data_IF_500645221800
#
_entry.id   IF_500645221800
#
_cell.length_a   1.000
_cell.length_b   1.000
_cell.length_c   1.000
_cell.angle_alpha   90.00
_cell.angle_beta   90.00
_cell.angle_gamma   90.00
#
_symmetry.space_group_name_H-M   'P 1'
#
loop_
_entity.id
_entity.type
_entity.pdbx_description
1 polymer ?
#
# COMPACT_ATOMS: atom_id res chain seq x y z
N UNK A 1 -31.87 -44.19 27.74
CA UNK A 1 -31.62 -43.03 26.57
C UNK A 1 -32.00 -41.94 26.56
N UNK A 2 -31.40 -40.86 27.17
CA UNK A 2 -31.55 -40.10 27.55
C UNK A 2 -30.25 -38.62 27.06
N UNK A 3 -31.04 -38.09 26.67
CA UNK A 3 -30.74 -36.41 25.82
C UNK A 3 -29.07 -36.39 25.99
N UNK A 4 -28.43 -36.60 24.86
CA UNK A 4 -26.87 -35.89 24.21
C UNK A 4 -26.81 -34.85 23.24
N UNK A 5 -28.10 -34.56 22.81
CA UNK A 5 -28.52 -33.62 21.74
C UNK A 5 -28.77 -31.99 21.78
N UNK A 6 -29.12 -31.39 23.00
CA UNK A 6 -29.26 -30.43 23.96
C UNK A 6 -27.85 -29.39 24.30
N UNK A 7 -26.69 -29.84 24.11
CA UNK A 7 -25.67 -29.08 25.42
C UNK A 7 -24.77 -28.41 23.68
N UNK A 8 -24.91 -28.89 22.67
CA UNK A 8 -23.42 -28.46 22.08
C UNK A 8 -23.98 -26.88 21.05
N UNK A 9 -25.31 -26.72 21.37
CA UNK A 9 -25.68 -25.30 20.30
C UNK A 9 -25.97 -23.75 21.01
N UNK A 10 -25.76 -24.16 22.84
CA UNK A 10 -26.09 -22.83 23.29
C UNK A 10 -24.43 -21.77 23.73
N UNK A 11 -23.29 -22.71 22.91
CA UNK A 11 -21.88 -21.66 23.14
C UNK A 11 -21.55 -21.14 22.08
N UNK A 12 -22.20 -21.13 20.99
CA UNK A 12 -21.56 -20.69 19.73
C UNK A 12 -21.56 -19.51 19.41
N UNK A 13 -23.12 -18.73 20.26
CA UNK A 13 -23.06 -17.12 19.98
C UNK A 13 -22.50 -16.45 20.82
N UNK A 14 -22.02 -16.62 22.07
CA UNK A 14 -21.02 -15.97 22.58
C UNK A 14 -19.24 -15.71 22.47
N UNK A 15 -18.88 -17.14 21.26
CA UNK A 15 -17.30 -17.13 21.27
C UNK A 15 -17.14 -16.69 19.94
N UNK A 16 -17.98 -17.12 18.72
CA UNK A 16 -18.28 -17.35 17.47
C UNK A 16 -19.09 -16.36 16.93
N UNK A 17 -18.68 -14.86 16.16
CA UNK A 17 -20.06 -14.12 15.91
C UNK A 17 -20.47 -14.90 14.79
N UNK A 18 -20.78 -15.73 14.01
CA UNK A 18 -21.37 -16.67 13.27
C UNK A 18 -22.63 -16.23 13.80
N UNK A 19 -23.47 -15.98 14.33
CA UNK A 19 -25.44 -15.76 14.97
C UNK A 19 -25.49 -14.37 14.83
N UNK A 20 -26.28 -13.93 14.63
CA UNK A 20 -26.88 -12.50 15.23
C UNK A 20 -26.61 -12.23 17.01
N UNK A 21 -26.16 -11.11 17.74
CA UNK A 21 -26.19 -10.63 18.20
C UNK A 21 -28.33 -10.57 19.10
N UNK A 22 -28.69 -11.82 20.10
CA UNK A 22 -29.41 -11.28 20.73
C UNK A 22 -28.98 -9.84 21.77
N UNK A 23 -30.79 -9.23 21.57
CA UNK A 23 -30.51 -7.73 22.50
C UNK A 23 -30.54 -7.98 24.35
N UNK A 24 -31.06 -8.89 24.20
CA UNK A 24 -30.53 -9.17 26.07
C UNK A 24 -29.40 -9.61 26.80
N UNK A 25 -28.04 -9.31 25.85
CA UNK A 25 -26.69 -9.91 26.25
C UNK A 25 -25.98 -9.13 25.52
N UNK A 26 -26.20 -7.42 25.75
CA UNK A 26 -25.11 -6.56 25.40
C UNK A 26 -24.28 -6.34 26.62
N UNK A 27 -23.05 -7.43 26.69
CA UNK A 27 -22.17 -6.99 28.10
C UNK A 27 -21.15 -5.60 27.05
N UNK A 28 -21.46 -4.59 27.92
CA UNK A 28 -20.18 -3.32 26.83
C UNK A 28 -18.85 -4.14 27.69
N UNK A 29 -18.06 -4.79 27.49
CA UNK A 29 -16.77 -4.67 27.65
C UNK A 29 -15.98 -3.08 27.73
N UNK A 30 -16.21 -2.51 28.83
CA UNK A 30 -15.12 -1.48 28.40
C UNK A 30 -14.01 -1.25 27.81
N UNK A 31 -13.71 -1.26 26.88
CA UNK A 31 -12.43 -1.72 25.76
C UNK A 31 -11.89 0.08 26.01
N UNK A 32 -10.45 -0.59 26.06
CA UNK A 32 -9.31 0.58 26.77
C UNK A 32 -9.83 1.42 25.10
N UNK A 33 -9.33 2.30 25.37
CA UNK A 33 -9.11 3.40 23.87
C UNK A 33 -7.57 3.39 23.24
N UNK A 34 -7.76 3.35 22.12
CA UNK A 34 -6.37 3.99 21.60
C UNK A 34 -5.99 5.64 21.47
N UNK A 35 -4.82 6.02 21.81
CA UNK A 35 -4.76 6.82 22.48
C UNK A 35 -3.82 7.79 20.80
N UNK A 36 -3.90 9.18 20.51
CA UNK A 36 -2.86 9.29 18.74
C UNK A 36 -2.15 9.55 19.48
N UNK A 37 -0.77 9.19 18.91
CA UNK A 37 0.64 9.44 19.21
C UNK A 37 0.89 10.01 18.32
N UNK A 38 1.30 11.44 18.74
CA UNK A 38 2.12 13.26 17.76
C UNK A 38 3.36 13.09 17.83
N UNK A 39 4.35 12.17 18.91
CA UNK A 39 5.39 11.93 18.38
C UNK A 39 6.03 11.48 17.53
N UNK A 40 7.39 11.58 17.09
CA UNK A 40 7.80 11.00 15.30
C UNK A 40 8.85 9.85 16.39
N UNK A 41 9.45 10.26 17.51
CA UNK A 41 10.28 9.25 18.52
C UNK A 41 10.55 7.77 18.43
N UNK A 42 8.90 7.87 19.25
CA UNK A 42 8.11 6.35 18.90
C UNK A 42 8.29 5.63 18.16
N UNK A 43 8.23 6.09 16.27
CA UNK A 43 7.76 5.36 15.67
C UNK A 43 9.39 4.93 15.42
N UNK A 44 10.10 6.30 15.05
CA UNK A 44 12.05 5.89 14.71
C UNK A 44 12.30 4.78 15.59
N UNK A 45 12.09 4.71 16.78
CA UNK A 45 12.85 3.79 17.45
C UNK A 45 12.07 2.02 17.12
N UNK A 46 11.47 2.64 16.54
CA UNK A 46 11.17 0.94 15.64
C UNK A 46 11.72 0.65 14.67
N UNK A 47 11.98 1.45 13.70
CA UNK A 47 13.17 1.53 13.03
C UNK A 47 14.67 1.43 12.94
N UNK A 48 15.41 0.38 13.78
CA UNK A 48 16.77 0.57 14.10
C UNK A 48 17.79 0.85 12.98
N UNK A 49 18.89 1.65 12.61
CA UNK A 49 19.70 1.89 12.16
C UNK A 49 21.10 1.01 12.49
N UNK A 50 21.19 -0.52 13.19
CA UNK A 50 22.23 -1.30 13.10
C UNK A 50 22.22 -1.99 13.22
N UNK A 51 20.68 -2.86 12.67
CA UNK A 51 21.00 -4.16 12.58
C UNK A 51 20.57 -4.26 11.07
N UNK A 52 20.22 -5.84 10.97
CA UNK A 52 19.71 -6.17 9.59
C UNK A 52 19.04 -4.87 9.24
N UNK A 53 18.67 -5.09 7.77
CA UNK A 53 17.81 -3.87 7.10
C UNK A 53 18.06 -2.22 7.22
N UNK A 54 19.95 -1.77 7.40
CA UNK A 54 20.08 -1.01 7.64
C UNK A 54 19.45 0.22 6.57
N UNK A 55 19.92 -0.01 5.14
CA UNK A 55 19.32 0.74 4.14
C UNK A 55 17.68 1.34 4.20
N UNK A 56 17.52 -0.02 4.07
CA UNK A 56 15.03 0.16 4.18
C UNK A 56 15.42 1.14 5.25
N UNK A 57 15.70 0.93 6.42
CA UNK A 57 15.42 1.70 7.66
C UNK A 57 15.99 3.31 7.56
N UNK A 58 17.12 3.12 7.10
CA UNK A 58 17.75 4.63 7.07
C UNK A 58 16.59 5.77 6.13
N UNK A 59 16.33 4.74 4.94
CA UNK A 59 15.39 5.70 3.88
C UNK A 59 14.33 5.53 4.64
N UNK A 60 13.43 5.00 5.43
CA UNK A 60 12.44 5.15 5.68
C UNK A 60 12.46 5.76 7.22
N UNK A 61 13.07 5.96 7.66
CA UNK A 61 13.39 7.47 8.74
C UNK A 61 13.77 8.29 8.06
N UNK A 62 14.44 8.26 6.98
CA UNK A 62 14.08 9.64 6.27
C UNK A 62 13.21 10.24 5.96
N UNK A 63 12.58 9.20 4.78
CA UNK A 63 11.43 10.12 4.72
C UNK A 63 10.41 10.36 5.34
N UNK A 64 10.01 9.30 6.28
CA UNK A 64 8.97 9.81 7.93
C UNK A 64 9.71 11.24 8.37
N UNK A 65 10.56 11.53 8.72
CA UNK A 65 11.13 12.83 8.86
C UNK A 65 10.78 13.72 7.98
N UNK A 66 10.64 13.54 7.21
CA UNK A 66 10.16 14.59 5.57
C UNK A 66 8.86 14.96 5.81
N UNK A 67 7.84 13.63 5.51
CA UNK A 67 6.19 13.65 5.60
C UNK A 67 5.87 13.89 6.60
N UNK A 68 6.63 13.79 7.77
CA UNK A 68 6.27 13.75 9.81
C UNK A 68 5.05 15.17 9.95
N UNK A 69 5.26 16.35 9.38
CA UNK A 69 4.75 17.52 9.31
C UNK A 69 3.27 17.32 9.04
N UNK A 70 3.59 16.65 7.27
CA UNK A 70 1.72 16.37 7.07
C UNK A 70 0.80 15.22 7.08
N UNK A 71 1.74 14.34 8.06
CA UNK A 71 0.96 13.43 8.77
C UNK A 71 0.46 13.88 9.97
N UNK A 72 0.73 15.05 11.01
CA UNK A 72 0.54 15.59 11.78
C UNK A 72 -0.86 16.32 11.20
N UNK A 73 -0.67 17.48 10.54
CA UNK A 73 -1.69 18.19 9.55
C UNK A 73 -2.63 16.86 9.09
N UNK A 74 -2.72 15.59 8.47
CA UNK A 74 -3.62 15.02 8.22
C UNK A 74 -4.48 14.52 9.11
N UNK A 75 -3.88 14.19 10.42
CA UNK A 75 -4.39 13.40 11.10
C UNK A 75 -5.54 14.42 11.99
N UNK A 76 -4.59 15.70 12.06
CA UNK A 76 -5.55 16.72 13.03
C UNK A 76 -6.58 16.53 11.98
N UNK A 77 -6.83 16.94 10.75
CA UNK A 77 -7.74 17.22 10.13
C UNK A 77 -8.76 15.71 9.90
N UNK A 78 -8.00 14.94 10.12
CA UNK A 78 -9.36 13.61 9.95
C UNK A 78 -9.94 13.74 11.82
N UNK A 79 -9.56 14.37 12.74
CA UNK A 79 -9.84 14.51 14.21
C UNK A 79 -11.10 14.87 13.83
N UNK A 80 -10.62 16.72 13.46
CA UNK A 80 -11.37 17.52 13.34
C UNK A 80 -12.68 17.30 12.20
N UNK A 81 -12.70 16.29 11.38
CA UNK A 81 -13.71 16.12 10.43
C UNK A 81 -14.71 14.53 11.28
N UNK A 82 -14.41 13.68 11.86
CA UNK A 82 -14.80 12.89 12.65
C UNK A 82 -15.36 13.76 13.72
N UNK A 83 -15.47 14.88 14.41
CA UNK A 83 -15.43 15.79 15.26
C UNK A 83 -17.06 16.38 14.56
N UNK A 84 -16.93 16.85 13.92
CA UNK A 84 -17.99 17.68 12.48
C UNK A 84 -19.20 16.99 13.25
N UNK A 85 -19.70 17.08 13.94
CA UNK A 85 -21.49 17.02 14.03
C UNK A 85 -21.92 18.15 13.20
N UNK A 86 -22.33 17.54 11.55
CA UNK A 86 -23.16 17.60 11.16
C UNK A 86 -24.28 18.98 11.86
N UNK A 87 -24.42 20.32 11.97
CA UNK A 87 -25.16 21.17 12.46
C UNK A 87 -27.08 20.45 11.07
N UNK A 88 -27.68 19.95 12.31
CA UNK A 88 -28.76 19.36 11.25
C UNK A 88 -29.94 20.41 10.44
N UNK A 89 -29.05 21.49 10.17
CA UNK A 89 -29.69 22.84 9.62
C UNK A 89 -29.24 23.11 7.93
N UNK A 90 -27.94 22.83 7.44
CA UNK A 90 -26.77 23.21 6.15
C UNK A 90 -27.33 22.19 5.29
N UNK A 91 -28.31 22.25 4.75
CA UNK A 91 -28.89 21.21 3.45
C UNK A 91 -28.41 21.55 2.33
N UNK A 92 -27.11 21.69 1.56
CA UNK A 92 -26.44 22.32 0.90
C UNK A 92 -26.78 21.31 -0.09
N UNK A 93 -27.67 20.31 -0.37
CA UNK A 93 -27.86 19.98 -1.46
C UNK A 93 -28.73 19.90 -2.11
N UNK A 94 -29.65 21.09 -1.94
CA UNK A 94 -31.19 21.61 -2.62
C UNK A 94 -30.72 21.69 -4.12
N UNK A 95 -29.38 22.30 -5.03
CA UNK A 95 -28.64 22.25 -6.01
C UNK A 95 -28.02 21.69 -6.72
N UNK A 96 -27.99 20.51 -6.29
CA UNK A 96 -27.21 18.91 -7.07
C UNK A 96 -28.39 19.21 -8.88
N UNK A 97 -28.19 19.40 -9.77
CA UNK A 97 -28.65 18.70 -10.98
C UNK A 97 -28.14 17.23 -10.95
N UNK A 98 -29.59 16.45 -11.20
CA UNK A 98 -29.91 15.34 -11.52
C UNK A 98 -28.51 14.67 -12.37
N UNK A 99 -28.45 15.11 -13.43
CA UNK A 99 -26.80 15.03 -14.08
C UNK A 99 -25.27 14.71 -13.87
N UNK A 100 -25.41 15.67 -12.13
CA UNK A 100 -23.90 15.40 -11.88
C UNK A 100 -23.74 14.34 -11.08
N UNK A 101 -23.42 13.23 -11.39
CA UNK A 101 -22.92 11.79 -10.54
C UNK A 101 -22.14 12.27 -9.84
N UNK A 102 -21.32 13.53 -9.76
CA UNK A 102 -20.67 13.31 -8.47
C UNK A 102 -21.07 14.06 -7.11
N UNK A 103 -21.96 15.03 -7.49
CA UNK A 103 -22.81 15.97 -6.80
C UNK A 103 -23.73 14.72 -6.33
N UNK A 104 -24.16 13.99 -6.79
CA UNK A 104 -25.33 12.56 -6.04
C UNK A 104 -24.64 12.01 -5.11
N UNK A 105 -23.20 10.86 -5.92
CA UNK A 105 -22.79 10.36 -4.71
C UNK A 105 -21.95 11.11 -3.40
N UNK A 106 -22.23 12.29 -3.41
CA UNK A 106 -21.03 12.60 -2.19
C UNK A 106 -22.30 12.71 -1.25
N UNK A 107 -23.78 13.69 -1.74
CA UNK A 107 -25.02 13.38 -1.14
C UNK A 107 -25.54 13.02 -0.81
N UNK A 108 -25.81 11.67 -1.25
CA UNK A 108 -26.28 10.58 -0.54
C UNK A 108 -25.65 9.76 0.51
N UNK A 109 -24.30 9.98 0.53
CA UNK A 109 -23.12 9.22 1.45
C UNK A 109 -23.03 10.54 2.95
N UNK A 110 -24.30 10.13 3.58
CA UNK A 110 -24.51 10.55 5.22
C UNK A 110 -23.33 9.61 5.77
N UNK A 111 -22.57 8.84 5.74
CA UNK A 111 -21.79 7.64 6.18
C UNK A 111 -20.54 7.94 5.54
N UNK A 112 -19.72 8.53 5.96
CA UNK A 112 -18.31 8.31 5.27
C UNK A 112 -18.25 7.04 5.69
N UNK A 113 -17.96 6.17 4.43
CA UNK A 113 -17.97 5.05 4.23
C UNK A 113 -17.10 4.84 3.80
N UNK A 114 -15.98 4.81 4.73
CA UNK A 114 -14.23 5.28 4.40
C UNK A 114 -13.61 5.10 5.80
N UNK A 115 -14.26 3.99 6.81
CA UNK A 115 -13.54 4.21 8.15
C UNK A 115 -12.28 3.47 7.88
N UNK A 116 -11.25 4.03 8.43
CA UNK A 116 -9.77 3.62 7.85
C UNK A 116 -9.95 2.01 8.77
N UNK A 117 -9.65 1.18 8.35
CA UNK A 117 -9.82 -0.42 9.42
C UNK A 117 -9.34 -0.77 10.52
N UNK A 118 -8.68 0.51 11.01
CA UNK A 118 -8.09 0.45 12.13
C UNK A 118 -8.55 1.77 13.69
N UNK A 119 -9.87 2.30 13.22
CA UNK A 119 -10.66 3.26 13.73
C UNK A 119 -11.59 2.15 14.79
N UNK A 120 -11.09 2.11 16.20
CA UNK A 120 -12.24 1.85 17.45
C UNK A 120 -11.22 0.15 17.78
N UNK A 121 -9.99 0.08 17.33
CA UNK A 121 -9.70 -0.91 18.60
C UNK A 121 -8.74 -0.70 19.11
N UNK A 122 -8.82 -0.90 20.57
CA UNK A 122 -8.09 -0.95 21.68
C UNK A 122 -6.85 -1.51 21.57
N UNK A 123 -6.08 -1.02 21.60
CA UNK A 123 -4.23 -1.03 21.38
C UNK A 123 -4.13 -2.03 20.48
N UNK A 124 -3.99 -1.65 19.14
CA UNK A 124 -3.38 -2.66 18.54
C UNK A 124 -2.20 -3.06 18.93
N UNK A 125 -2.00 -4.56 19.19
CA UNK A 125 -0.50 -4.83 19.17
C UNK A 125 -0.51 -5.82 18.24
N UNK A 126 0.18 -4.85 17.28
CA UNK A 126 0.13 -5.45 15.64
C UNK A 126 1.72 -5.94 15.97
N UNK A 127 2.03 -7.44 15.62
CA UNK A 127 3.46 -8.21 15.81
C UNK A 127 3.44 -7.71 14.06
N UNK A 128 4.15 -6.59 13.33
CA UNK A 128 4.78 -6.48 11.86
C UNK A 128 5.76 -6.90 11.32
N UNK A 129 5.79 -8.47 10.84
CA UNK A 129 7.10 -8.96 10.27
C UNK A 129 6.46 -9.01 8.71
N UNK A 130 6.63 -7.70 8.09
CA UNK A 130 6.64 -7.37 7.28
C UNK A 130 7.92 -7.38 6.04
N UNK A 131 8.25 -8.56 5.33
CA UNK A 131 9.32 -8.20 4.61
C UNK A 131 8.71 -7.43 2.81
N UNK A 132 8.66 -6.51 3.04
CA UNK A 132 8.02 -5.85 1.75
C UNK A 132 9.93 -5.10 1.28
N UNK A 133 9.52 -6.36 0.47
CA UNK A 133 10.92 -5.95 -0.72
C UNK A 133 10.54 -5.36 -1.72
N UNK A 134 10.52 -4.11 -1.58
CA UNK A 134 10.58 -2.92 -2.84
C UNK A 134 12.22 -2.66 -3.67
N UNK A 135 11.80 -3.44 -4.36
CA UNK A 135 12.97 -3.62 -5.64
C UNK A 135 14.18 -3.42 -5.00
N UNK A 136 14.97 -3.97 -3.80
CA UNK A 136 16.14 -3.65 -3.16
C UNK A 136 16.18 -3.73 -1.58
N UNK A 137 15.25 -3.61 -1.05
CA UNK A 137 15.56 -3.26 0.10
C UNK A 137 14.18 -4.06 1.18
N UNK A 138 14.99 -4.82 1.78
CA UNK A 138 14.15 -5.62 2.22
C UNK A 138 13.22 -4.90 4.09
N UNK A 139 12.08 -4.81 4.31
CA UNK A 139 11.69 -4.23 5.43
C UNK A 139 11.74 -5.37 6.31
N UNK A 140 12.12 -5.19 7.56
CA UNK A 140 11.47 -6.23 8.90
C UNK A 140 11.39 -5.20 9.60
N UNK A 141 10.14 -5.82 10.47
CA UNK A 141 9.86 -5.22 11.84
C UNK A 141 9.60 -6.23 13.08
N UNK A 142 10.30 -6.12 13.90
CA UNK A 142 10.12 -6.73 15.20
C UNK A 142 10.03 -8.33 15.00
N UNK A 143 11.17 -9.38 16.00
CA UNK A 143 10.93 -10.20 16.32
C UNK A 143 9.36 -10.69 16.77
N UNK A 144 8.98 -11.89 16.23
CA UNK A 144 7.59 -12.43 17.23
C UNK A 144 8.44 -13.48 18.01
N UNK A 145 8.17 -13.50 19.23
CA UNK A 145 8.25 -14.74 20.10
C UNK A 145 7.36 -15.55 20.41
N UNK A 146 7.37 -16.67 19.46
CA UNK A 146 6.38 -17.79 19.61
C UNK A 146 6.77 -18.35 20.40
N UNK A 147 5.74 -19.44 20.96
CA UNK A 147 6.21 -20.35 21.41
C UNK A 147 6.31 -21.52 20.84
N UNK A 148 7.24 -22.49 20.61
CA UNK A 148 7.13 -23.55 19.58
C UNK A 148 5.89 -24.67 19.99
N UNK A 149 5.09 -25.20 18.96
CA UNK A 149 4.08 -25.29 19.21
C UNK A 149 3.34 -26.22 17.21
N UNK A 150 3.27 -27.55 17.66
CA UNK A 150 2.57 -27.90 15.39
C UNK A 150 1.28 -26.99 15.15
N UNK A 151 1.20 -26.91 14.02
CA UNK A 151 0.25 -26.99 12.81
C UNK A 151 -1.03 -25.70 13.40
N UNK A 152 -0.62 -24.95 11.97
CA UNK A 152 -1.80 -23.70 11.70
C UNK A 152 -3.08 -24.57 11.92
N UNK A 153 -3.84 -24.65 12.20
CA UNK A 153 -5.32 -25.61 12.42
C UNK A 153 -6.37 -24.11 11.78
N UNK A 154 -6.75 -24.53 10.76
CA UNK A 154 -8.10 -24.03 10.15
C UNK A 154 -9.01 -23.63 10.85
N UNK A 155 -9.20 -24.00 12.60
CA UNK A 155 -10.40 -24.00 13.41
C UNK A 155 -9.76 -23.76 14.48
N UNK A 156 -8.89 -22.85 14.98
CA UNK A 156 -9.01 -21.83 16.13
C UNK A 156 -9.10 -20.32 15.99
N UNK A 157 -10.10 -20.21 16.77
CA UNK A 157 -11.01 -18.88 16.86
C UNK A 157 -10.64 -17.59 16.80
N UNK A 158 -10.58 -16.69 15.88
CA UNK A 158 -9.41 -15.82 16.04
C UNK A 158 -9.85 -14.90 17.69
N UNK A 159 -10.66 -15.05 17.84
CA UNK A 159 -10.68 -14.76 19.70
C UNK A 159 -10.05 -15.57 20.39
N UNK A 160 -8.67 -15.59 21.02
CA UNK A 160 -8.28 -16.46 21.82
C UNK A 160 -7.73 -15.94 23.42
N UNK A 161 -8.47 -16.15 24.77
CA UNK A 161 -8.39 -15.46 25.58
C UNK A 161 -7.24 -14.89 26.23
N UNK A 162 -6.09 -15.14 25.48
CA UNK A 162 -4.46 -14.60 25.14
C UNK A 162 -3.86 -14.31 23.98
N UNK A 163 -4.69 -13.57 23.30
CA UNK A 163 -4.25 -12.77 22.56
C UNK A 163 -2.43 -11.92 22.48
N UNK A 164 -1.21 -12.23 22.75
CA UNK A 164 -0.59 -11.51 22.67
C UNK A 164 -0.64 -10.17 21.43
N UNK A 165 -1.04 -10.40 20.36
CA UNK A 165 -0.63 -9.73 19.08
C UNK A 165 -2.48 -9.92 18.42
N UNK A 166 -3.25 -8.17 18.09
CA UNK A 166 -4.52 -8.61 17.47
C UNK A 166 -4.41 -8.86 15.94
N UNK A 167 -3.55 -8.58 15.37
CA UNK A 167 -2.87 -8.15 13.44
C UNK A 167 -1.64 -8.47 13.50
N UNK A 168 -1.62 -9.39 12.32
CA UNK A 168 -0.10 -10.05 11.80
C UNK A 168 0.11 -8.90 10.13
N UNK A 169 0.97 -8.07 10.31
CA UNK A 169 1.36 -7.40 8.37
C UNK A 169 2.22 -7.76 8.05
N UNK A 170 1.98 -8.69 7.32
CA UNK A 170 3.24 -9.47 6.37
C UNK A 170 2.93 -9.64 5.53
N UNK A 171 4.06 -10.11 4.54
CA UNK A 171 4.07 -10.12 2.67
C UNK A 171 4.46 -11.66 2.79
N UNK A 172 4.13 -12.32 1.17
CA UNK A 172 3.62 -13.29 0.99
C UNK A 172 4.95 -14.34 1.23
N UNK A 173 6.53 -13.46 1.02
CA UNK A 173 7.37 -14.38 1.38
C UNK A 173 7.57 -14.37 3.10
N UNK A 174 7.10 -13.89 3.97
CA UNK A 174 7.16 -13.46 5.54
C UNK A 174 6.01 -14.77 5.94
N UNK A 175 4.80 -14.34 5.21
CA UNK A 175 3.91 -15.16 5.57
C UNK A 175 4.29 -16.40 5.55
N UNK A 176 5.23 -17.06 4.49
CA UNK A 176 5.27 -18.69 4.01
C UNK A 176 6.84 -18.99 5.20
N UNK A 177 7.24 -17.96 5.75
CA UNK A 177 8.32 -17.95 6.63
C UNK A 177 7.94 -18.43 7.65
N UNK A 178 6.99 -17.36 8.61
CA UNK A 178 6.57 -17.99 9.49
C UNK A 178 5.54 -18.92 9.79
N UNK A 179 5.21 -19.97 8.82
CA UNK A 179 4.23 -21.02 8.64
C UNK A 179 5.22 -21.91 9.02
N UNK A 180 6.47 -21.91 8.45
CA UNK A 180 7.53 -22.74 8.58
C UNK A 180 8.17 -23.09 10.46
N UNK A 181 8.05 -21.53 10.78
CA UNK A 181 8.67 -21.48 12.11
C UNK A 181 7.54 -22.14 13.26
N UNK A 182 6.59 -22.40 12.56
CA UNK A 182 5.09 -22.80 13.32
C UNK A 182 4.73 -22.32 14.39
N UNK A 183 4.89 -20.51 14.36
CA UNK A 183 4.46 -20.14 14.90
C UNK A 183 2.60 -20.14 15.19
N UNK A 184 2.24 -20.41 16.44
CA UNK A 184 0.69 -20.43 16.94
C UNK A 184 0.36 -19.11 16.02
N UNK A 185 -0.16 -18.95 14.95
CA UNK A 185 -1.42 -17.38 14.74
C UNK A 185 -2.59 -17.79 13.78
N UNK A 186 -3.29 -17.78 14.65
CA UNK A 186 -4.75 -17.84 13.94
C UNK A 186 -4.66 -17.13 12.61
N UNK A 187 -5.14 -18.12 11.23
CA UNK A 187 -4.74 -17.41 10.08
C UNK A 187 -5.66 -16.16 9.75
N UNK A 188 -6.62 -15.93 10.28
CA UNK A 188 -7.44 -14.24 10.15
C UNK A 188 -7.01 -13.17 11.14
N UNK A 189 -5.90 -13.30 11.14
CA UNK A 189 -4.91 -12.26 12.10
C UNK A 189 -4.16 -11.61 10.88
N UNK A 190 -3.72 -12.56 9.82
CA UNK A 190 -3.25 -12.00 9.10
C UNK A 190 -3.49 -11.11 7.65
N UNK A 191 -2.95 -9.93 7.69
CA UNK A 191 -2.71 -9.14 6.35
C UNK A 191 -1.60 -8.68 5.48
N UNK A 192 -1.98 -9.65 4.22
CA UNK A 192 -1.21 -9.63 3.15
C UNK A 192 -0.69 -9.00 2.30
N UNK A 193 0.57 -8.46 2.28
CA UNK A 193 0.92 -7.35 1.37
C UNK A 193 1.33 -8.09 0.18
N UNK A 194 0.58 -7.65 -0.74
CA UNK A 194 0.77 -8.46 -2.37
C UNK A 194 0.36 -7.02 -3.22
N UNK A 195 1.28 -6.20 -3.72
CA UNK A 195 1.14 -5.38 -4.51
C UNK A 195 0.22 -5.94 -5.66
N UNK A 196 0.52 -6.78 -6.18
CA UNK A 196 -0.53 -6.90 -7.76
C UNK A 196 -1.98 -7.45 -7.40
N UNK A 197 -2.19 -8.38 -6.17
CA UNK A 197 -3.39 -8.64 -5.79
C UNK A 197 -3.18 -10.07 -6.06
N UNK A 198 -4.07 -10.81 -5.73
CA UNK A 198 -4.50 -12.32 -5.11
C UNK A 198 -5.93 -12.72 -6.25
N UNK A 199 -6.13 -13.18 -7.00
CA UNK A 199 -7.62 -13.96 -7.48
C UNK A 199 -8.04 -15.48 -6.59
N UNK A 200 -9.10 -15.56 -6.71
CA UNK A 200 -9.62 -16.51 -6.10
C UNK A 200 -8.83 -18.39 -6.62
N UNK A 201 -8.51 -18.39 -7.96
CA UNK A 201 -8.15 -19.74 -8.73
C UNK A 201 -6.77 -19.65 -7.61
N UNK A 202 -5.92 -18.61 -8.31
CA UNK A 202 -4.68 -18.72 -7.54
C UNK A 202 -4.56 -18.98 -5.91
N UNK A 203 -5.37 -18.36 -5.19
CA UNK A 203 -5.33 -18.43 -3.87
C UNK A 203 -5.65 -19.71 -3.38
N UNK A 204 -6.26 -20.32 -4.14
CA UNK A 204 -6.46 -22.32 -3.95
C UNK A 204 -5.30 -23.41 -4.50
N UNK A 205 -4.69 -22.74 -5.76
CA UNK A 205 -3.69 -23.40 -6.31
C UNK A 205 -2.11 -23.10 -5.74
N UNK A 206 -1.56 -24.17 -5.14
CA UNK A 206 0.03 -24.19 -4.95
C UNK A 206 0.87 -23.83 -5.93
N UNK A 207 0.96 -22.25 -6.01
CA UNK A 207 1.73 -21.52 -7.04
C UNK A 207 2.76 -21.20 -6.39
N UNK A 208 4.22 -20.51 -6.93
CA UNK A 208 5.17 -20.06 -6.36
C UNK A 208 4.52 -18.46 -5.33
N UNK A 209 3.40 -17.93 -5.72
CA UNK A 209 2.68 -16.54 -4.83
C UNK A 209 1.53 -17.10 -4.27
N UNK A 210 1.12 -18.04 -5.18
CA UNK A 210 -0.50 -18.26 -4.57
C UNK A 210 -0.52 -19.15 -3.80
N UNK A 211 -1.66 -20.01 -3.35
CA UNK A 211 -2.07 -21.28 -2.30
C UNK A 211 -1.81 -20.97 -1.16
N UNK A 212 -2.30 -19.80 -0.61
CA UNK A 212 -1.97 -19.24 0.83
C UNK A 212 -3.35 -19.60 1.26
N UNK A 213 -4.62 -19.85 0.63
CA UNK A 213 -6.02 -20.49 1.48
C UNK A 213 -6.31 -19.62 2.44
N UNK A 214 -5.90 -17.99 2.53
CA UNK A 214 -6.98 -16.93 3.17
C UNK A 214 -8.15 -16.14 2.61
N UNK A 215 -8.87 -15.82 3.29
CA UNK A 215 -9.83 -14.76 2.79
C UNK A 215 -8.77 -13.77 1.85
N UNK A 216 -10.00 -13.66 0.56
CA UNK A 216 -9.06 -12.21 -0.62
C UNK A 216 -9.34 -11.19 0.03
N UNK A 217 -10.38 -10.83 1.10
CA UNK A 217 -9.92 -9.35 1.83
C UNK A 217 -8.37 -9.37 2.44
N UNK A 218 -7.88 -10.22 2.92
CA UNK A 218 -6.73 -10.53 3.59
C UNK A 218 -5.68 -9.84 3.07
N UNK A 219 -5.65 -9.73 1.88
CA UNK A 219 -4.15 -9.61 0.56
C UNK A 219 -4.54 -7.88 0.36
N UNK A 220 -3.97 -7.17 0.79
CA UNK A 220 -3.78 -5.89 0.72
C UNK A 220 -3.05 -5.05 -0.56
N UNK A 221 -3.32 -4.73 -1.54
CA UNK A 221 -2.55 -4.21 -2.82
C UNK A 221 -2.52 -2.45 -2.66
N UNK A 222 -1.59 -2.64 -3.94
CA UNK A 222 -1.00 -0.89 -3.81
C UNK A 222 -1.64 0.17 -4.82
N UNK A 223 -3.12 -0.48 -5.30
CA UNK A 223 -3.85 0.31 -6.30
C UNK A 223 -5.22 -0.87 -6.23
N UNK A 224 -6.02 0.02 -6.26
CA UNK A 224 -7.69 -0.38 -6.17
C UNK A 224 -7.76 -1.38 -7.42
N UNK A 225 -7.25 -2.36 -7.85
CA UNK A 225 -7.17 -3.02 -9.30
C UNK A 225 -7.55 -4.39 -9.40
N UNK A 226 -7.78 -4.62 -8.08
CA UNK A 226 -8.32 -6.19 -7.79
C UNK A 226 -9.72 -6.07 -6.65
N UNK A 227 -10.74 -6.23 -6.89
CA UNK A 227 -11.78 -5.88 -6.30
C UNK A 227 -12.34 -7.00 -5.03
N UNK A 228 -11.87 -8.35 -5.48
CA UNK A 228 -11.56 -9.42 -4.23
C UNK A 228 -10.51 -8.61 -3.21
N UNK A 229 -9.44 -8.59 -3.65
CA UNK A 229 -9.18 -8.21 -2.05
C UNK A 229 -9.06 -6.85 -1.79
N UNK A 230 -8.25 -6.13 -0.60
CA UNK A 230 -8.49 -4.95 0.27
C UNK A 230 -7.09 -3.87 -0.03
N UNK A 231 -7.70 -2.63 -0.80
CA UNK A 231 -7.36 -1.54 -1.04
C UNK A 231 -6.14 -0.53 -0.44
N UNK A 232 -4.73 -1.51 0.04
CA UNK A 232 -3.58 -0.62 1.03
C UNK A 232 -3.29 1.00 0.58
N UNK A 233 -3.16 0.94 -0.14
CA UNK A 233 -2.19 2.24 -0.94
C UNK A 233 -0.66 2.44 -0.16
N UNK A 234 -0.60 3.67 -0.62
CA UNK A 234 0.32 4.61 0.21
C UNK A 234 0.17 5.85 0.39
N UNK A 235 1.30 6.79 1.08
CA UNK A 235 1.12 8.47 0.62
C UNK A 235 2.00 8.93 -0.41
N UNK A 236 1.78 9.73 -1.20
CA UNK A 236 2.93 10.58 -2.13
C UNK A 236 3.68 11.67 -1.40
N UNK A 237 4.53 11.41 -1.15
CA UNK A 237 5.43 12.64 -0.98
C UNK A 237 5.60 13.87 -1.83
N UNK A 238 4.55 15.36 -0.83
CA UNK A 238 4.85 16.28 -2.25
C UNK A 238 6.16 17.39 -1.53
N UNK A 239 7.02 17.61 -2.62
CA UNK A 239 7.75 18.39 -2.32
C UNK A 239 6.91 19.90 -2.17
N UNK A 240 7.91 20.95 -1.27
CA UNK A 240 7.35 22.33 -0.75
C UNK A 240 8.14 23.39 -1.78
N UNK A 241 9.07 22.51 -2.60
CA UNK A 241 10.17 23.41 -3.75
C UNK A 241 8.89 23.45 -5.12
N UNK A 242 8.49 24.55 -4.91
CA UNK A 242 8.36 24.83 -6.71
C UNK A 242 8.95 26.06 -6.82
N UNK A 243 9.95 25.26 -7.95
CA UNK A 243 10.74 26.89 -8.61
C UNK A 243 9.76 27.39 -9.25
N UNK A 244 9.19 28.46 -8.92
CA UNK A 244 9.44 29.35 -10.29
C UNK A 244 9.62 29.24 -11.37
N UNK A 245 9.25 28.62 -12.06
CA UNK A 245 9.67 28.32 -13.77
C UNK A 245 10.12 29.97 -14.46
N UNK A 246 11.17 30.74 -14.02
CA UNK A 246 11.33 32.07 -15.01
C UNK A 246 11.46 31.39 -15.87
N UNK A 247 10.92 32.23 -17.47
CA UNK A 247 10.87 31.55 -18.51
C UNK A 247 12.47 31.71 -18.86
N UNK A 248 12.74 30.53 -19.30
CA UNK A 248 14.66 30.38 -19.86
C UNK A 248 13.71 29.89 -21.43
N UNK A 249 15.07 30.59 -21.60
CA UNK A 249 15.02 30.35 -23.02
C UNK A 249 15.75 28.98 -23.43
N UNK A 250 15.70 27.97 -22.67
CA UNK A 250 16.14 26.46 -22.75
C UNK A 250 14.61 25.52 -22.93
N UNK A 251 14.97 24.68 -23.09
CA UNK A 251 14.31 23.42 -23.04
C UNK A 251 13.54 23.09 -21.56
N UNK A 252 12.55 22.85 -21.83
CA UNK A 252 11.59 22.11 -20.61
C UNK A 252 11.75 20.89 -20.04
N UNK A 253 12.55 20.60 -18.56
CA UNK A 253 12.97 19.58 -18.07
C UNK A 253 12.20 18.07 -18.12
N UNK A 254 12.65 17.22 -18.68
CA UNK A 254 11.14 15.93 -18.57
C UNK A 254 12.36 14.79 -18.01
N UNK A 255 11.55 14.18 -17.00
CA UNK A 255 12.18 13.35 -16.40
C UNK A 255 11.91 11.79 -16.80
N UNK A 256 12.90 10.62 -16.81
CA UNK A 256 13.27 9.58 -17.32
C UNK A 256 12.29 8.95 -16.20
N UNK A 257 11.06 7.67 -16.03
CA UNK A 257 10.73 6.89 -15.36
C UNK A 257 11.39 5.22 -15.76
N UNK A 258 13.20 5.33 -14.99
CA UNK A 258 13.14 4.06 -15.24
C UNK A 258 14.70 4.04 -14.50
N UNK A 259 14.64 3.52 -13.57
CA UNK A 259 15.90 3.10 -12.49
C UNK A 259 16.92 2.23 -12.88
N UNK A 260 16.79 1.46 -13.91
CA UNK A 260 17.74 0.54 -14.00
C UNK A 260 18.09 0.46 -15.65
N UNK A 261 19.30 0.21 -15.86
CA UNK A 261 19.66 0.41 -17.54
C UNK A 261 18.95 -0.89 -18.34
N UNK A 262 18.67 -1.70 -18.02
CA UNK A 262 17.57 -2.67 -18.48
C UNK A 262 16.43 -2.28 -18.92
N UNK A 263 15.97 -1.24 -18.12
CA UNK A 263 14.08 -1.09 -18.66
C UNK A 263 14.75 0.13 -19.73
N UNK A 264 15.93 0.72 -20.31
CA UNK A 264 15.89 1.64 -21.16
C UNK A 264 16.04 0.72 -22.87
N UNK A 265 16.17 -0.47 -22.84
CA UNK A 265 16.31 -0.95 -23.93
C UNK A 265 14.94 -1.08 -24.99
N UNK A 266 15.60 -1.07 -26.36
CA UNK A 266 15.22 -0.23 -27.47
C UNK A 266 14.40 1.35 -27.24
N UNK A 267 14.34 1.79 -25.87
CA UNK A 267 14.35 3.00 -26.16
C UNK A 267 14.78 4.56 -26.64
N UNK A 268 15.92 3.98 -27.19
CA UNK A 268 16.91 5.12 -28.03
C UNK A 268 15.83 6.15 -28.92
N UNK A 269 14.70 5.63 -29.59
CA UNK A 269 14.13 6.23 -30.57
C UNK A 269 13.27 6.78 -30.27
N UNK A 270 12.48 6.42 -29.19
CA UNK A 270 11.24 7.19 -28.62
C UNK A 270 11.96 8.10 -27.91
N UNK A 271 12.99 8.04 -27.05
CA UNK A 271 13.55 9.12 -26.21
C UNK A 271 14.27 10.26 -27.45
N UNK A 272 14.78 9.75 -28.38
CA UNK A 272 14.85 10.99 -29.33
C UNK A 272 14.34 11.98 -29.79
N UNK A 273 12.65 11.27 -30.20
CA UNK A 273 11.73 12.35 -30.73
C UNK A 273 11.75 13.04 -29.51
N UNK A 274 11.74 12.78 -28.17
CA UNK A 274 11.17 13.69 -27.06
C UNK A 274 12.07 14.66 -26.60
N UNK A 275 13.40 14.53 -27.33
CA UNK A 275 14.52 15.21 -27.05
C UNK A 275 14.18 16.24 -27.77
N UNK A 276 13.63 16.35 -29.11
CA UNK A 276 13.55 17.57 -29.70
C UNK A 276 12.60 18.45 -28.85
N UNK A 277 12.04 18.28 -27.80
CA UNK A 277 10.74 18.99 -26.98
C UNK A 277 11.24 19.58 -25.74
N UNK A 278 12.16 18.50 -25.28
CA UNK A 278 12.48 18.36 -23.48
C UNK A 278 13.68 18.30 -23.78
N UNK A 279 14.78 19.11 -23.01
CA UNK A 279 15.98 18.25 -21.98
C UNK A 279 15.80 17.47 -20.84
N UNK A 280 16.25 16.27 -21.42
CA UNK A 280 16.15 14.71 -21.13
C UNK A 280 16.73 14.29 -19.88
N UNK A 281 16.35 14.06 -18.60
CA UNK A 281 16.93 13.36 -17.53
C UNK A 281 16.76 12.36 -16.86
N UNK A 282 17.40 11.35 -16.72
CA UNK A 282 16.88 10.05 -15.79
C UNK A 282 17.97 9.78 -14.42
N UNK A 283 17.46 8.94 -14.10
CA UNK A 283 18.69 8.52 -12.45
C UNK A 283 18.54 7.59 -12.34
N UNK A 284 19.32 6.75 -12.80
CA UNK A 284 19.81 5.45 -13.19
C UNK A 284 20.97 4.88 -12.33
N UNK A 285 20.87 3.95 -11.04
CA UNK A 285 21.70 3.48 -10.71
C UNK A 285 22.47 2.35 -10.55
N UNK A 286 22.46 2.10 -12.08
CA UNK A 286 23.32 0.88 -12.50
C UNK A 286 24.70 1.26 -13.30
N UNK A 287 24.71 0.26 -14.66
CA UNK A 287 25.78 0.58 -15.67
C UNK A 287 25.20 1.44 -16.67
N UNK A 288 25.80 3.01 -16.65
CA UNK A 288 24.96 4.08 -17.43
C UNK A 288 25.66 4.10 -19.33
N UNK A 289 26.73 2.82 -19.46
CA UNK A 289 27.58 2.95 -20.61
C UNK A 289 26.81 2.88 -22.01
N UNK A 290 26.03 2.25 -21.71
CA UNK A 290 24.76 1.72 -22.91
C UNK A 290 24.02 2.72 -22.96
N UNK A 291 23.76 3.83 -21.94
CA UNK A 291 22.22 4.58 -22.10
C UNK A 291 22.86 5.81 -22.99
N UNK A 292 21.60 6.34 -24.00
CA UNK A 292 21.82 7.45 -24.90
C UNK A 292 22.20 8.66 -24.42
N UNK A 293 23.25 9.16 -24.93
CA UNK A 293 24.33 9.94 -24.18
C UNK A 293 23.62 11.43 -24.29
N UNK A 294 22.38 11.67 -25.29
CA UNK A 294 21.94 13.03 -25.17
C UNK A 294 20.79 12.89 -23.52
N UNK A 295 21.07 12.33 -23.01
CA UNK A 295 20.19 12.30 -22.33
C UNK A 295 20.82 12.49 -20.36
N UNK A 296 20.89 13.53 -19.94
CA UNK A 296 21.09 13.95 -18.62
C UNK A 296 21.36 12.72 -17.58
N UNK A 297 21.96 11.44 -17.05
CA UNK A 297 22.21 10.64 -16.11
C UNK A 297 22.52 11.15 -14.82
N UNK A 298 21.58 11.17 -14.38
CA UNK A 298 21.79 11.32 -12.47
C UNK A 298 21.80 10.20 -11.93
N UNK A 299 23.25 9.79 -10.47
CA UNK A 299 23.24 8.89 -9.85
C UNK A 299 22.97 8.97 -8.52
N UNK A 300 21.37 9.61 -8.12
CA UNK A 300 21.09 10.12 -6.57
C UNK A 300 20.16 9.25 -6.31
N UNK A 301 20.65 8.95 -5.23
CA UNK A 301 19.57 7.93 -4.44
C UNK A 301 18.14 9.04 -3.75
N UNK A 302 17.39 8.12 -3.48
CA UNK A 302 15.97 9.37 -3.54
C UNK A 302 15.67 10.19 -2.27
N UNK A 303 15.38 10.93 -2.22
CA UNK A 303 15.92 12.01 -1.27
C UNK A 303 15.57 13.84 -1.45
N UNK A 304 15.76 14.72 -0.97
CA UNK A 304 16.27 15.80 -1.08
C UNK A 304 16.92 16.10 -2.67
N UNK A 305 17.79 15.85 -3.07
CA UNK A 305 18.33 15.84 -3.97
C UNK A 305 17.61 15.65 -5.72
N UNK A 306 16.89 14.33 -5.18
CA UNK A 306 15.98 13.59 -6.37
C UNK A 306 14.51 14.55 -6.55
N UNK A 307 13.97 14.87 -4.99
CA UNK A 307 12.59 15.62 -5.21
C UNK A 307 13.48 17.34 -5.83
N UNK A 308 14.13 18.22 -5.65
CA UNK A 308 15.02 19.35 -6.38
C UNK A 308 14.81 18.77 -7.49
N UNK A 309 15.56 17.91 -8.42
CA UNK A 309 15.28 17.57 -9.43
C UNK A 309 13.63 17.53 -10.16
N UNK A 310 13.07 16.80 -9.45
CA UNK A 310 11.45 16.62 -9.77
C UNK A 310 10.95 17.55 -10.45
N UNK A 311 11.36 18.80 -9.11
CA UNK A 311 10.41 19.88 -8.80
C UNK A 311 10.99 21.06 -10.26
N UNK A 312 12.24 21.06 -10.52
CA UNK A 312 12.46 21.29 -11.95
C UNK A 312 11.66 20.92 -13.31
N UNK A 313 11.41 19.25 -13.31
CA UNK A 313 10.92 19.03 -14.41
C UNK A 313 9.38 19.12 -14.47
N UNK A 314 8.45 19.26 -15.85
CA UNK A 314 7.67 19.48 -15.78
C UNK A 314 7.03 18.18 -16.54
N UNK A 315 7.26 17.36 -16.90
CA UNK A 315 6.90 15.75 -17.58
C UNK A 315 7.97 14.62 -16.96
N UNK A 316 7.08 13.70 -16.42
CA UNK A 316 7.74 12.46 -16.23
C UNK A 316 7.17 11.54 -17.45
N UNK A 317 8.25 10.86 -18.15
CA UNK A 317 8.29 9.97 -19.29
C UNK A 317 8.09 8.62 -18.37
N UNK A 318 7.15 7.90 -18.88
CA UNK A 318 7.12 6.17 -18.64
C UNK A 318 8.13 5.50 -19.95
N UNK A 319 8.35 4.64 -19.58
CA UNK A 319 9.44 3.80 -20.46
C UNK A 319 8.52 2.59 -20.96
N UNK A 320 7.66 1.88 -20.04
CA UNK A 320 7.00 0.99 -20.38
C UNK A 320 7.13 -0.09 -18.98
N UNK A 321 8.03 0.13 -17.92
CA UNK A 321 8.84 -0.84 -16.96
C UNK A 321 9.25 0.49 -16.11
N UNK A 322 9.35 0.21 -14.50
CA UNK A 322 8.10 -0.81 -14.69
C UNK A 322 6.65 -0.63 -14.24
N UNK A 323 5.78 -1.91 -13.90
CA UNK A 323 4.83 -1.39 -13.59
C UNK A 323 4.34 -0.99 -12.18
N UNK A 324 3.12 -0.31 -12.05
CA UNK A 324 2.65 -0.24 -11.13
C UNK A 324 3.13 0.32 -10.04
N UNK A 325 4.23 1.56 -10.11
CA UNK A 325 5.12 1.66 -8.87
C UNK A 325 4.53 3.17 -8.52
N UNK A 326 5.00 4.00 -7.57
CA UNK A 326 4.77 4.88 -6.78
C UNK A 326 4.68 6.35 -7.43
N UNK A 327 6.29 5.87 -8.24
CA UNK A 327 6.95 7.24 -8.88
C UNK A 327 5.64 7.96 -9.71
N UNK A 328 4.80 7.79 -10.46
CA UNK A 328 3.94 8.40 -11.21
C UNK A 328 3.14 8.75 -10.70
N UNK A 329 2.60 8.83 -9.29
CA UNK A 329 1.81 9.85 -8.89
C UNK A 329 2.47 10.27 -7.57
N UNK A 330 3.93 10.06 -6.90
CA UNK A 330 4.43 11.21 -6.71
C UNK A 330 4.66 12.57 -7.67
N UNK A 331 5.43 12.04 -9.07
CA UNK A 331 5.13 13.64 -9.70
C UNK A 331 4.06 14.05 -10.31
N UNK A 332 2.78 13.23 -10.45
CA UNK A 332 1.45 14.03 -11.16
C UNK A 332 1.22 15.46 -9.18
N UNK A 333 0.94 14.10 -8.00
CA UNK A 333 1.06 15.18 -6.79
C UNK A 333 1.90 16.15 -6.71
N UNK A 334 3.42 16.38 -7.24
CA UNK A 334 3.89 17.26 -7.39
C UNK A 334 4.14 18.41 -8.77
N UNK A 335 3.00 17.92 -9.94
CA UNK A 335 2.90 18.94 -10.58
C UNK A 335 3.21 18.48 -11.49
N UNK A 336 3.81 17.56 -12.19
CA UNK A 336 4.34 16.84 -13.44
C UNK A 336 3.24 16.40 -14.34
N UNK A 337 3.13 16.43 -15.66
CA UNK A 337 2.31 15.51 -16.40
C UNK A 337 2.92 14.29 -16.66
N UNK A 338 2.20 13.10 -16.43
CA UNK A 338 2.78 11.69 -16.56
C UNK A 338 2.53 11.38 -18.27
N UNK A 339 3.37 11.05 -18.86
CA UNK A 339 3.42 10.48 -20.22
C UNK A 339 3.24 8.85 -20.12
N UNK A 340 1.92 8.48 -19.79
CA UNK A 340 1.68 7.14 -19.86
C UNK A 340 2.30 5.64 -20.78
N UNK A 341 2.50 5.31 -21.04
CA UNK A 341 2.63 4.31 -22.30
C UNK A 341 1.59 3.43 -22.13
N UNK A 342 0.71 3.31 -23.25
CA UNK A 342 -0.38 2.08 -23.90
C UNK A 342 0.30 0.90 -24.23
N UNK A 343 -0.34 -0.25 -23.98
CA UNK A 343 -0.01 -1.96 -23.63
C UNK A 343 -1.56 -2.51 -24.51
N UNK A 344 -1.15 -2.22 -26.31
CA UNK A 344 -2.38 -3.66 -27.01
C UNK A 344 -1.47 -4.47 -27.42
N UNK A 345 -2.13 -5.66 -27.39
CA UNK A 345 -2.97 -6.20 -26.26
C UNK A 345 -2.46 -5.68 -24.51
N UNK A 346 -3.30 -6.04 -23.55
CA UNK A 346 -2.74 -5.48 -22.74
C UNK A 346 -1.82 -6.56 -21.62
N UNK A 347 -0.77 -6.16 -20.84
CA UNK A 347 0.61 -7.08 -20.73
C UNK A 347 0.03 -8.01 -19.16
N UNK A 348 0.16 -9.07 -18.82
CA UNK A 348 -0.75 -9.87 -18.71
C UNK A 348 0.31 -11.34 -17.83
N UNK A 349 -0.26 -12.28 -17.72
CA UNK A 349 0.03 -13.83 -17.63
C UNK A 349 0.89 -14.41 -18.86
N UNK A 350 -0.42 -14.36 -19.42
CA UNK A 350 -0.54 -14.92 -20.81
C UNK A 350 0.86 -14.40 -22.06
N UNK A 351 1.18 -13.73 -21.75
CA UNK A 351 2.26 -12.33 -22.98
C UNK A 351 3.23 -11.53 -22.38
N UNK A 352 3.54 -11.73 -20.91
CA UNK A 352 4.44 -10.96 -20.22
C UNK A 352 5.58 -11.43 -19.20
N UNK A 353 6.66 -12.34 -19.80
CA UNK A 353 7.44 -12.62 -18.61
C UNK A 353 7.25 -12.43 -16.99
N UNK A 354 7.28 -11.25 -16.48
CA UNK A 354 7.18 -10.21 -15.42
C UNK A 354 5.57 -10.59 -14.73
N UNK A 355 4.75 -11.11 -14.99
CA UNK A 355 3.50 -11.13 -14.94
C UNK A 355 3.61 -12.95 -15.12
N UNK A 356 4.30 -13.93 -15.62
CA UNK A 356 3.95 -14.99 -15.64
C UNK A 356 3.43 -15.77 -14.26
N UNK A 357 4.21 -15.12 -13.07
CA UNK A 357 3.90 -16.72 -11.90
C UNK A 357 2.99 -15.58 -11.11
N UNK A 358 2.51 -14.76 -11.11
CA UNK A 358 1.95 -13.28 -10.12
C UNK A 358 0.99 -13.89 -10.17
N UNK A 359 -0.55 -14.17 -9.17
CA UNK A 359 -1.16 -14.84 -8.77
C UNK A 359 -3.11 -14.30 -8.80
N UNK A 360 -2.88 -13.77 -10.19
CA UNK A 360 -3.80 -13.16 -10.78
C UNK A 360 -3.92 -12.99 -12.39
N UNK A 361 -4.94 -13.15 -13.08
CA UNK A 361 -5.34 -13.16 -14.53
C UNK A 361 -5.73 -11.69 -14.91
N UNK A 362 -5.35 -10.78 -14.15
CA UNK A 362 -5.80 -9.19 -14.44
C UNK A 362 -3.99 -8.50 -15.53
N UNK A 363 -5.10 -8.45 -16.82
CA UNK A 363 -4.22 -7.45 -17.81
C UNK A 363 -3.94 -5.98 -17.41
N UNK A 364 -3.07 -5.90 -17.82
CA UNK A 364 -2.41 -4.14 -17.66
C UNK A 364 -2.14 -3.59 -19.24
N UNK A 365 -3.23 -2.28 -18.89
CA UNK A 365 -3.36 -1.67 -20.07
C UNK A 365 -2.70 -0.64 -20.31
N UNK A 366 -1.99 -0.13 -19.49
CA UNK A 366 -0.90 1.25 -18.77
C UNK A 366 -0.01 0.44 -17.70
N UNK A 367 1.38 1.65 -17.60
CA UNK A 367 2.14 1.35 -16.76
C UNK A 367 1.62 1.80 -15.28
N UNK A 368 0.37 2.65 -15.16
CA UNK A 368 0.07 3.12 -13.90
C UNK A 368 -1.40 3.59 -14.55
#
# INVERSE_FOLDING_TARGET
>A
MQDINQISKANTFQVESFCPIMDNRKFVKRRRKAQINRELKGLLDLLPEYKNHLVSNTFMRARLKRIWPDWLEGIQHYINGVNFSWPDSLDHCKHCSSDDMTCFNLCQSTKITGQPFLYGRPKLNSATRAWIRFEKYDLSIQNVYGQPGHEFAHHIPCMVKSNEYDLVYTDITGFRQLDITQIRTPLCKFRILDTFGTEAPYNRKAERWGGLHLNLQQFYTFFPHSPDNTFLGFVTEISPFKSKSNQSLSKPIALIYGKQSYMWNNKTNYLRILSDYFELHGNVMDNVDKLPKFVHIHQMQYGQPYLELMSKAQILIGLGFPYEGPAPLEAIANGLIFLNPHFDPPHGRSNQAFFSDKPTSRGVSAIF
#
